data_IF_006878332446
#
_entry.id   IF_006878332446
#
_cell.length_a   1.000
_cell.length_b   1.000
_cell.length_c   1.000
_cell.angle_alpha   90.00
_cell.angle_beta   90.00
_cell.angle_gamma   90.00
#
_symmetry.space_group_name_H-M   'P 1'
#
loop_
_entity.id
_entity.type
_entity.pdbx_description
1 polymer ?
#
# COMPACT_ATOMS: atom_id res chain seq x y z
N UNK A 1 0.80 20.01 -5.96
CA UNK A 1 -0.64 19.04 -6.51
C UNK A 1 -1.65 19.87 -5.31
N UNK A 2 -1.37 19.81 -4.16
CA UNK A 2 -2.05 20.73 -3.46
C UNK A 2 -2.22 22.24 -3.18
N UNK A 3 -1.80 22.95 -4.25
CA UNK A 3 -1.59 24.45 -4.43
C UNK A 3 -0.69 25.09 -2.84
N UNK A 4 -0.26 24.70 -2.33
CA UNK A 4 1.31 24.84 -1.49
C UNK A 4 2.33 25.76 -1.96
N UNK A 5 2.87 26.47 -1.55
CA UNK A 5 4.32 26.87 -2.14
C UNK A 5 5.64 25.77 -1.92
N UNK A 6 6.29 25.83 -2.98
CA UNK A 6 7.49 24.76 -3.93
C UNK A 6 8.44 25.14 -2.69
N UNK A 7 8.45 25.85 -1.63
CA UNK A 7 9.64 25.47 -0.72
C UNK A 7 9.16 24.70 0.34
N UNK A 8 7.38 24.79 0.65
CA UNK A 8 6.98 24.64 1.81
C UNK A 8 6.46 22.26 1.51
N UNK A 9 6.26 22.76 0.35
CA UNK A 9 6.30 20.95 -0.27
C UNK A 9 7.84 20.45 -0.52
N UNK A 10 8.80 21.24 -0.85
CA UNK A 10 9.96 20.66 -0.59
C UNK A 10 10.52 19.72 1.07
N UNK A 11 10.18 21.33 1.81
CA UNK A 11 10.36 20.93 3.44
C UNK A 11 9.40 19.56 3.95
N UNK A 12 8.50 19.62 3.29
CA UNK A 12 7.34 18.53 3.55
C UNK A 12 7.88 16.97 3.08
N UNK A 13 8.56 17.21 1.69
CA UNK A 13 9.10 15.77 1.45
C UNK A 13 11.22 15.63 2.15
N UNK A 14 11.18 16.47 2.47
CA UNK A 14 12.66 16.23 3.20
C UNK A 14 12.02 15.93 4.76
N UNK A 15 10.89 16.16 5.21
CA UNK A 15 10.61 15.41 6.57
C UNK A 15 10.19 14.29 6.28
N UNK A 16 9.28 13.74 5.52
CA UNK A 16 9.28 12.86 5.14
C UNK A 16 10.53 11.52 5.01
N UNK A 17 11.34 12.54 4.33
CA UNK A 17 12.50 11.23 3.38
C UNK A 17 13.52 11.31 4.61
N UNK A 18 13.27 12.19 5.98
CA UNK A 18 14.41 11.71 6.75
C UNK A 18 13.59 11.79 8.24
N UNK A 19 12.06 11.18 8.04
CA UNK A 19 11.42 10.28 9.10
C UNK A 19 12.43 9.30 9.94
N UNK A 20 12.16 9.41 11.39
CA UNK A 20 13.23 8.08 11.96
C UNK A 20 12.97 7.13 11.65
N UNK A 21 11.66 6.72 10.94
CA UNK A 21 10.77 5.63 10.97
C UNK A 21 11.29 4.53 9.84
N UNK A 22 12.11 5.67 8.68
CA UNK A 22 12.56 5.20 7.78
C UNK A 22 14.25 4.48 7.88
N UNK A 23 14.44 5.61 9.15
CA UNK A 23 15.89 4.69 9.47
C UNK A 23 16.09 3.39 9.94
N UNK A 24 14.96 3.50 10.79
CA UNK A 24 14.73 1.96 11.68
C UNK A 24 14.38 0.95 10.91
N UNK A 25 14.05 1.29 9.24
CA UNK A 25 12.92 0.21 8.57
C UNK A 25 14.70 0.02 7.71
N UNK A 26 15.58 1.14 7.43
CA UNK A 26 16.66 0.41 6.76
C UNK A 26 17.62 -0.57 7.67
N UNK A 27 17.76 0.06 9.19
CA UNK A 27 18.59 -0.44 10.09
C UNK A 27 17.92 -2.22 9.84
N UNK A 28 16.88 -2.09 10.48
CA UNK A 28 16.35 -3.59 10.68
C UNK A 28 16.46 -4.46 9.14
N UNK A 29 16.90 -4.04 7.74
CA UNK A 29 16.68 -4.68 6.63
C UNK A 29 15.09 -4.61 6.07
N UNK A 30 14.59 -3.68 6.46
CA UNK A 30 13.16 -3.69 5.74
C UNK A 30 13.01 -3.15 4.67
N UNK A 31 14.00 -3.19 3.70
CA UNK A 31 14.06 -2.01 2.76
C UNK A 31 13.12 -2.24 1.74
N UNK A 32 12.31 -3.57 1.57
CA UNK A 32 11.26 -3.70 0.73
C UNK A 32 10.10 -2.64 1.07
N UNK A 33 9.96 -2.81 2.45
CA UNK A 33 8.68 -2.37 3.31
C UNK A 33 9.21 -0.49 2.93
N UNK A 34 10.37 -0.13 3.45
CA UNK A 34 11.06 1.31 3.32
C UNK A 34 10.38 1.96 1.12
N UNK A 35 11.14 1.34 0.30
CA UNK A 35 10.65 1.48 -0.85
C UNK A 35 9.23 1.57 -1.25
N UNK A 36 8.28 0.69 -0.77
CA UNK A 36 6.38 0.66 -0.92
C UNK A 36 6.38 1.71 -0.30
N UNK A 37 6.89 2.12 0.67
CA UNK A 37 6.52 3.65 1.38
C UNK A 37 6.67 4.50 0.92
N UNK A 38 7.96 5.02 0.27
CA UNK A 38 8.22 6.10 -0.81
C UNK A 38 7.21 5.86 -1.79
N UNK A 39 6.39 4.85 -2.40
CA UNK A 39 5.71 5.25 -3.70
C UNK A 39 4.35 6.03 -3.11
N UNK A 40 4.00 5.90 -1.64
CA UNK A 40 2.28 6.57 -1.12
C UNK A 40 2.82 7.88 -1.94
N UNK A 41 3.38 8.68 -1.66
CA UNK A 41 3.31 9.92 -1.38
C UNK A 41 2.82 10.29 -3.05
N UNK A 42 3.75 10.11 -4.04
CA UNK A 42 3.20 10.62 -5.49
C UNK A 42 2.39 9.52 -6.16
N UNK A 43 1.87 8.25 -5.68
CA UNK A 43 0.22 7.49 -5.87
C UNK A 43 -0.35 8.47 -5.23
N UNK A 44 -0.42 8.83 -4.10
CA UNK A 44 -1.78 10.29 -3.77
C UNK A 44 -1.34 11.43 -4.87
N UNK A 45 -0.03 12.23 -4.70
CA UNK A 45 -0.17 13.02 -6.15
C UNK A 45 -1.21 12.84 -7.47
N UNK A 46 -0.59 11.61 -7.79
CA UNK A 46 -1.62 10.99 -8.99
C UNK A 46 -3.17 10.84 -8.95
N UNK A 47 -3.54 10.70 -8.00
CA UNK A 47 -4.76 10.73 -8.00
C UNK A 47 -5.56 11.60 -7.20
N UNK A 48 -4.85 12.96 -6.55
CA UNK A 48 -4.70 14.04 -6.50
C UNK A 48 -5.15 15.20 -7.71
N UNK A 49 -4.13 14.88 -8.74
CA UNK A 49 -4.12 15.65 -10.26
C UNK A 49 -5.18 14.89 -11.01
N UNK A 50 -5.76 13.46 -10.88
CA UNK A 50 -6.79 13.56 -11.39
C UNK A 50 -8.26 13.89 -11.12
N UNK A 51 -8.29 14.09 -10.18
CA UNK A 51 -9.61 14.67 -9.26
C UNK A 51 -9.45 15.93 -9.88
N UNK A 52 -8.53 16.91 -9.32
CA UNK A 52 -8.23 18.39 -10.03
C UNK A 52 -8.29 18.67 -11.63
N UNK A 53 -8.74 17.41 -12.69
CA UNK A 53 -9.55 17.70 -13.54
C UNK A 53 -8.02 17.33 -14.63
N UNK A 54 -6.79 17.39 -14.31
CA UNK A 54 -5.85 16.30 -14.57
C UNK A 54 -5.70 14.77 -14.89
N UNK A 55 -6.35 14.53 -15.94
CA UNK A 55 -7.01 13.48 -15.80
C UNK A 55 -5.44 12.13 -16.25
N UNK A 56 -5.25 12.49 -17.67
CA UNK A 56 -4.23 12.16 -18.29
C UNK A 56 -2.42 12.16 -17.52
N UNK A 57 -2.52 12.73 -17.16
CA UNK A 57 -1.04 12.78 -15.77
C UNK A 57 -1.27 12.41 -14.35
N UNK A 58 -2.50 12.32 -13.85
CA UNK A 58 -3.49 11.91 -13.06
C UNK A 58 -3.16 10.43 -12.98
N UNK A 59 -4.26 9.94 -14.19
CA UNK A 59 -4.02 8.36 -14.69
C UNK A 59 -2.55 8.07 -14.89
N UNK A 60 -1.08 8.40 -15.42
CA UNK A 60 -0.40 8.13 -15.83
C UNK A 60 0.09 7.56 -14.43
N UNK A 61 0.70 8.77 -13.60
CA UNK A 61 1.22 8.88 -11.80
C UNK A 61 0.81 7.79 -11.34
N UNK A 62 -0.64 7.61 -11.11
CA UNK A 62 -1.15 6.67 -10.25
C UNK A 62 -0.69 5.39 -10.85
N UNK A 63 -1.15 5.11 -12.31
CA UNK A 63 -0.65 3.87 -13.05
C UNK A 63 0.71 2.92 -12.27
N UNK A 64 1.75 4.48 -12.96
CA UNK A 64 3.17 3.80 -12.87
C UNK A 64 3.30 3.70 -11.17
N UNK A 65 3.26 4.63 -9.94
CA UNK A 65 3.51 3.85 -9.26
C UNK A 65 2.81 3.25 -7.88
N UNK A 66 1.22 2.88 -8.73
CA UNK A 66 0.93 1.45 -8.03
C UNK A 66 1.53 0.49 -8.69
N UNK A 67 2.21 0.46 -9.61
CA UNK A 67 3.05 -0.44 -10.31
C UNK A 67 4.00 -0.87 -9.46
N UNK A 68 4.93 0.14 -9.25
CA UNK A 68 6.22 0.17 -8.48
C UNK A 68 6.29 -0.02 -7.09
N UNK A 69 5.00 0.17 -6.66
CA UNK A 69 4.75 -0.14 -5.38
C UNK A 69 4.39 -1.67 -5.32
N UNK A 70 3.62 -2.23 -5.92
CA UNK A 70 3.41 -3.49 -6.03
C UNK A 70 4.42 -4.29 -6.38
N UNK A 71 5.59 -4.25 -7.16
CA UNK A 71 6.71 -4.94 -7.46
C UNK A 71 7.62 -4.81 -6.44
N UNK A 72 7.42 -3.56 -5.43
CA UNK A 72 8.30 -4.02 -4.06
C UNK A 72 7.96 -5.18 -3.32
N UNK A 73 6.68 -5.84 -3.47
CA UNK A 73 6.28 -7.04 -3.00
C UNK A 73 5.75 -6.82 -1.68
N UNK A 74 5.55 -5.78 -1.40
CA UNK A 74 5.25 -5.55 0.19
C UNK A 74 3.75 -5.39 0.36
N UNK A 75 2.68 -6.95 -0.07
CA UNK A 75 1.53 -6.56 -0.22
C UNK A 75 0.63 -6.24 1.28
N UNK A 76 0.90 -6.20 2.25
CA UNK A 76 0.62 -5.40 3.63
C UNK A 76 0.80 -4.12 3.45
N UNK A 77 1.66 -3.57 3.27
CA UNK A 77 1.55 -1.81 3.37
C UNK A 77 0.50 -1.70 1.69
N UNK A 78 0.31 -2.23 0.97
CA UNK A 78 -0.05 -1.63 -0.01
C UNK A 78 -1.62 -1.70 0.20
N UNK A 79 -2.02 -2.83 1.29
CA UNK A 79 -3.17 -3.36 1.50
C UNK A 79 -3.90 -1.98 2.36
N UNK A 80 -2.88 -2.10 3.51
CA UNK A 80 -2.97 -0.40 4.35
C UNK A 80 -3.32 0.93 3.80
N UNK A 81 -2.46 1.13 2.42
CA UNK A 81 -1.94 2.10 1.28
C UNK A 81 -4.18 2.25 1.51
N UNK A 82 -4.89 1.12 1.20
CA UNK A 82 -5.77 1.10 0.11
C UNK A 82 -6.74 1.40 0.97
N UNK A 83 -6.98 1.79 2.19
CA UNK A 83 -7.66 2.67 3.21
C UNK A 83 -7.84 3.88 3.33
N UNK A 84 -6.15 4.51 2.88
CA UNK A 84 -5.83 6.11 3.07
C UNK A 84 -6.83 6.73 1.85
N UNK A 85 -6.47 5.72 0.27
CA UNK A 85 -7.01 5.59 -1.08
C UNK A 85 -8.31 6.25 -0.40
N UNK A 86 -8.96 5.12 -0.03
CA UNK A 86 -10.76 4.76 0.30
C UNK A 86 -10.81 6.07 0.33
N UNK A 87 -10.71 7.03 2.08
CA UNK A 87 -10.50 8.37 2.73
C UNK A 87 -10.51 9.26 1.68
N UNK A 88 -9.66 9.44 0.66
CA UNK A 88 -9.26 10.20 0.12
C UNK A 88 -10.55 10.51 -1.12
N UNK A 89 -10.84 9.44 -1.84
CA UNK A 89 -12.07 9.15 -2.54
C UNK A 89 -13.09 9.84 -1.83
N UNK A 90 -13.62 9.31 -1.05
CA UNK A 90 -15.16 9.62 0.21
C UNK A 90 -14.59 11.16 0.31
N UNK A 91 -13.21 11.68 0.76
CA UNK A 91 -13.87 13.17 0.76
C UNK A 91 -13.86 13.81 -0.47
N UNK A 92 -13.40 13.55 -1.31
CA UNK A 92 -13.75 14.12 -3.27
C UNK A 92 -14.78 13.75 -3.43
N UNK A 93 -15.60 12.87 -2.94
CA UNK A 93 -16.72 12.77 -3.42
C UNK A 93 -18.10 13.57 -2.63
N UNK A 94 -17.79 13.95 -0.80
CA UNK A 94 -18.45 14.53 -0.79
C UNK A 94 -18.24 15.76 -1.10
N UNK A 95 -17.17 16.13 -1.42
CA UNK A 95 -17.04 18.01 -2.06
C UNK A 95 -17.83 18.04 -3.32
N UNK A 96 -17.45 17.18 -4.31
CA UNK A 96 -18.71 16.59 -5.27
C UNK A 96 -20.28 16.50 -5.49
N UNK A 97 -20.32 15.75 -3.98
CA UNK A 97 -21.76 16.11 -4.12
C UNK A 97 -22.37 17.59 -3.09
N UNK A 98 -21.67 17.71 -2.50
CA UNK A 98 -21.99 19.43 -1.87
C UNK A 98 -22.15 20.16 -2.75
N UNK A 99 -20.64 20.57 -4.17
CA UNK A 99 -20.93 21.23 -5.40
C UNK A 99 -21.35 20.94 -6.19
N UNK A 100 -22.21 20.17 -6.50
CA UNK A 100 -23.50 19.09 -7.53
C UNK A 100 -22.54 18.68 -8.72
N UNK A 101 -21.39 18.53 -8.73
CA UNK A 101 -20.31 18.18 -9.84
C UNK A 101 -19.65 16.51 -9.50
N UNK A 102 -21.36 15.71 -9.55
CA UNK A 102 -20.91 14.22 -9.83
C UNK A 102 -20.28 13.72 -10.69
N UNK A 103 -20.35 14.15 -12.19
CA UNK A 103 -19.84 13.53 -13.43
C UNK A 103 -18.43 13.36 -13.62
N UNK A 104 -18.38 15.11 -12.73
CA UNK A 104 -16.36 14.91 -12.94
C UNK A 104 -15.85 14.40 -11.96
N UNK A 105 -16.58 13.72 -10.31
CA UNK A 105 -15.92 12.68 -9.43
C UNK A 105 -16.16 11.95 -10.42
N UNK A 106 -17.05 10.97 -10.61
CA UNK A 106 -16.99 9.99 -11.36
C UNK A 106 -15.85 9.80 -12.64
N UNK A 107 -15.88 10.74 -13.14
CA UNK A 107 -14.67 10.15 -14.54
C UNK A 107 -13.80 10.24 -14.01
N UNK A 108 -12.89 11.22 -13.12
CA UNK A 108 -11.96 11.24 -12.24
C UNK A 108 -11.45 9.92 -11.33
N UNK A 109 -12.89 8.70 -10.99
CA UNK A 109 -12.80 8.25 -9.91
C UNK A 109 -12.26 6.72 -11.37
N UNK A 110 -13.71 6.89 -12.41
CA UNK A 110 -13.28 6.28 -13.43
C UNK A 110 -11.99 5.54 -13.99
N UNK A 111 -11.09 6.70 -13.95
CA UNK A 111 -9.60 7.44 -14.70
C UNK A 111 -8.62 6.58 -13.55
N UNK A 112 -8.75 7.04 -12.12
CA UNK A 112 -7.98 6.55 -10.80
C UNK A 112 -8.30 4.47 -10.94
N UNK A 113 -9.34 3.89 -11.19
CA UNK A 113 -9.80 2.72 -10.86
C UNK A 113 -9.56 1.85 -12.14
N UNK A 114 -9.12 2.75 -13.13
CA UNK A 114 -8.56 1.91 -14.35
C UNK A 114 -7.32 1.96 -14.51
N UNK A 115 -6.76 3.33 -13.38
CA UNK A 115 -5.14 3.37 -13.88
C UNK A 115 -4.50 2.56 -12.62
N UNK A 116 -5.36 2.31 -11.53
CA UNK A 116 -4.78 1.00 -10.58
C UNK A 116 -5.14 0.02 -11.20
N UNK A 117 -5.98 -0.55 -11.86
CA UNK A 117 -5.98 -1.81 -12.65
C UNK A 117 -4.89 -2.29 -13.51
N UNK A 118 -4.62 -1.28 -14.54
CA UNK A 118 -3.28 -1.04 -15.30
C UNK A 118 -1.95 -1.58 -14.45
N UNK A 119 -2.22 -1.20 -13.01
CA UNK A 119 -0.67 -1.00 -11.78
C UNK A 119 -0.31 -2.16 -11.56
N UNK A 120 -1.80 -2.57 -11.14
CA UNK A 120 -1.92 -4.31 -10.91
C UNK A 120 -1.43 -5.42 -11.99
N UNK A 121 -2.61 -4.83 -13.55
CA UNK A 121 -1.85 -6.27 -14.10
C UNK A 121 -0.31 -6.45 -14.56
N UNK A 122 0.34 -5.01 -14.55
CA UNK A 122 1.74 -5.00 -14.72
C UNK A 122 2.44 -5.93 -13.82
N UNK A 123 2.00 -5.90 -12.51
CA UNK A 123 2.24 -7.15 -11.82
C UNK A 123 1.72 -8.80 -11.39
N UNK A 124 0.70 -8.74 -12.09
CA UNK A 124 0.35 -10.32 -12.19
C UNK A 124 1.21 -11.73 -12.13
N UNK A 125 1.75 -11.74 -12.82
CA UNK A 125 2.99 -12.53 -12.61
C UNK A 125 3.42 -12.54 -11.43
N UNK A 126 4.30 -11.56 -10.86
CA UNK A 126 4.61 -11.55 -9.48
C UNK A 126 3.57 -11.93 -8.09
N UNK A 127 2.23 -11.00 -8.76
CA UNK A 127 1.77 -11.68 -7.66
C UNK A 127 0.65 -13.40 -7.27
N UNK A 128 1.00 -13.45 -8.16
CA UNK A 128 0.97 -15.60 -8.71
C UNK A 128 1.28 -16.02 -8.20
N UNK A 129 2.86 -16.08 -8.38
CA UNK A 129 4.02 -16.40 -8.00
C UNK A 129 4.04 -16.38 -6.31
N UNK A 130 3.56 -14.90 -5.43
CA UNK A 130 3.74 -14.76 -4.38
C UNK A 130 2.71 -15.55 -3.26
N UNK A 131 1.38 -15.25 -4.37
CA UNK A 131 0.09 -16.52 -3.81
C UNK A 131 0.82 -17.55 -3.60
N UNK A 132 0.60 -18.62 -5.26
CA UNK A 132 1.25 -19.76 -4.93
C UNK A 132 2.18 -20.39 -4.15
N UNK A 133 3.39 -19.38 -3.82
CA UNK A 133 4.32 -19.89 -3.34
C UNK A 133 4.36 -19.58 -1.23
N UNK A 134 2.81 -18.36 -1.28
CA UNK A 134 2.85 -18.09 0.40
C UNK A 134 1.81 -19.61 0.85
N UNK A 135 1.19 -19.87 0.17
CA UNK A 135 0.39 -21.62 0.13
C UNK A 135 1.50 -22.96 0.61
N UNK A 136 2.76 -22.69 0.38
CA UNK A 136 4.26 -24.16 0.72
C UNK A 136 4.96 -23.09 1.83
N UNK A 137 4.44 -21.73 2.12
CA UNK A 137 4.96 -21.33 3.30
C UNK A 137 4.76 -21.80 4.70
N UNK A 138 5.60 -21.18 5.98
CA UNK A 138 5.04 -21.74 7.09
C UNK A 138 3.30 -20.90 7.07
N UNK A 139 3.08 -20.13 6.71
CA UNK A 139 1.55 -19.94 6.85
C UNK A 139 0.68 -20.58 6.34
N UNK A 140 0.88 -21.77 5.35
CA UNK A 140 0.27 -22.81 4.68
C UNK A 140 0.27 -23.83 5.49
N UNK A 141 -1.00 -24.39 5.31
CA UNK A 141 -1.35 -26.03 5.68
C UNK A 141 0.35 -26.74 6.01
N UNK A 142 0.65 -26.91 7.35
CA UNK A 142 1.58 -28.05 7.32
C UNK A 142 2.13 -28.96 6.79
N UNK A 143 2.25 -29.55 5.91
CA UNK A 143 2.76 -30.80 4.91
C UNK A 143 3.42 -31.98 6.51
N UNK A 144 3.73 -31.53 7.27
CA UNK A 144 4.47 -32.82 7.98
C UNK A 144 3.88 -33.24 9.07
N UNK A 145 3.59 -34.21 9.06
CA UNK A 145 2.76 -35.16 9.90
C UNK A 145 3.34 -35.20 11.01
N UNK A 146 2.90 -34.46 12.37
CA UNK A 146 3.92 -34.71 13.48
C UNK A 146 2.91 -36.24 14.24
N UNK A 147 4.02 -36.80 14.17
CA UNK A 147 3.51 -38.17 15.11
C UNK A 147 3.97 -38.08 16.23
N UNK A 148 3.41 -38.28 17.12
CA UNK A 148 3.95 -38.24 18.94
C UNK A 148 2.52 -36.72 19.61
N UNK A 149 2.77 -36.78 20.54
CA UNK A 149 2.58 -35.74 21.86
C UNK A 149 2.25 -34.23 21.07
N UNK A 150 3.11 -33.65 20.46
CA UNK A 150 2.94 -32.60 19.34
C UNK A 150 1.31 -32.48 19.13
N UNK A 151 0.27 -33.21 18.34
CA UNK A 151 -0.75 -33.71 17.85
C UNK A 151 -1.70 -32.11 18.64
N UNK A 152 -1.73 -31.97 20.27
CA UNK A 152 -2.53 -31.15 20.84
C UNK A 152 -1.58 -29.54 20.88
N UNK A 153 -1.33 -29.27 19.89
CA UNK A 153 -1.17 -27.92 19.58
C UNK A 153 -1.65 -27.55 18.25
N UNK A 154 -2.61 -27.62 17.62
CA UNK A 154 -3.21 -27.44 16.74
C UNK A 154 -4.10 -26.11 16.83
N UNK A 155 -3.75 -25.39 17.94
CA UNK A 155 -4.06 -23.87 17.71
C UNK A 155 -3.66 -23.36 16.39
N UNK A 156 -4.75 -22.56 15.42
CA UNK A 156 -4.43 -22.21 14.33
C UNK A 156 -3.36 -21.07 14.55
N UNK A 157 -2.69 -20.39 15.23
CA UNK A 157 -1.80 -19.19 15.26
C UNK A 157 -0.50 -19.41 15.93
N UNK A 158 0.62 -18.42 15.82
CA UNK A 158 1.60 -18.42 16.59
C UNK A 158 1.51 -18.77 17.73
N UNK A 159 2.89 -19.41 18.63
CA UNK A 159 2.88 -19.45 19.98
C UNK A 159 2.97 -18.52 20.52
N UNK A 160 2.52 -17.85 21.86
CA UNK A 160 2.30 -16.96 22.72
C UNK A 160 3.51 -16.17 22.85
N UNK A 161 4.43 -17.09 23.46
CA UNK A 161 6.01 -17.02 23.48
C UNK A 161 6.58 -16.05 22.43
N UNK A 162 6.53 -17.01 21.18
CA UNK A 162 7.11 -16.32 20.20
C UNK A 162 6.58 -14.89 19.95
N UNK A 163 5.14 -14.56 19.71
CA UNK A 163 4.47 -13.33 19.63
C UNK A 163 5.07 -12.36 20.70
N UNK A 164 5.04 -12.98 22.20
CA UNK A 164 5.64 -11.58 23.22
C UNK A 164 7.01 -11.43 23.31
N UNK A 165 7.83 -12.20 22.51
CA UNK A 165 9.50 -12.08 21.95
C UNK A 165 9.55 -10.83 21.17
N UNK A 166 8.94 -10.29 20.65
CA UNK A 166 8.66 -9.56 19.61
C UNK A 166 8.20 -8.22 20.23
N UNK A 167 7.31 -8.59 20.76
CA UNK A 167 6.72 -6.99 21.26
C UNK A 167 7.34 -6.62 22.89
N UNK A 168 7.14 -5.24 22.93
CA UNK A 168 8.11 -4.78 23.75
C UNK A 168 7.31 -4.84 25.39
N UNK A 169 8.09 -5.81 26.00
CA UNK A 169 7.21 -6.17 27.35
C UNK A 169 7.42 -4.81 27.73
N UNK A 170 5.72 -5.57 29.02
CA UNK A 170 5.46 -4.35 29.75
C UNK A 170 6.31 -4.63 30.56
#
# INVERSE_FOLDING_TARGET
>A
VFGIPVWLAGLGGIMWAFSSYFFILISAGHIWKFITLAYIPPTIAGIVLAYRGKLLAGGILTALFIALQIMSNHVQMSYYFLFVILFIVGAYFEDAWRNKTLPKFFKASAVVFVAALIGVAANLSNLYHTYTYSKETMRGKSELVETGDAAKQTSSGLDRDYITNWSYGI
#
